data_IF_459831513100
#
_entry.id   IF_459831513100
#
_cell.length_a   1.000
_cell.length_b   1.000
_cell.length_c   1.000
_cell.angle_alpha   90.00
_cell.angle_beta   90.00
_cell.angle_gamma   90.00
#
_symmetry.space_group_name_H-M   'P 1'
#
loop_
_entity.id
_entity.type
_entity.pdbx_description
1 polymer ?
#
# COMPACT_ATOMS: atom_id res chain seq x y z
N UNK A 1 -19.66 -4.11 20.26
CA UNK A 1 -18.77 -5.48 19.79
C UNK A 1 -17.92 -5.38 18.31
N UNK A 2 -18.93 -5.15 17.17
CA UNK A 2 -18.29 -5.23 16.00
C UNK A 2 -17.32 -3.83 15.85
N UNK A 3 -17.68 -3.12 16.19
CA UNK A 3 -16.88 -1.78 16.13
C UNK A 3 -15.69 -1.83 16.77
N UNK A 4 -15.32 -2.41 17.80
CA UNK A 4 -14.18 -2.72 18.79
C UNK A 4 -13.38 -3.57 18.00
N UNK A 5 -13.91 -4.75 17.41
CA UNK A 5 -13.09 -5.78 16.02
C UNK A 5 -12.47 -4.85 15.15
N UNK A 6 -13.54 -4.16 14.48
CA UNK A 6 -12.91 -3.01 13.44
C UNK A 6 -11.65 -2.41 14.01
N UNK A 7 -11.65 -2.08 15.06
CA UNK A 7 -10.72 -0.96 15.74
C UNK A 7 -9.64 -1.93 16.00
N UNK A 8 -9.76 -3.06 16.19
CA UNK A 8 -8.49 -3.82 17.10
C UNK A 8 -7.59 -4.41 15.21
N UNK A 9 -8.82 -4.72 14.36
CA UNK A 9 -8.53 -4.98 12.86
C UNK A 9 -7.53 -3.63 11.99
N UNK A 10 -7.64 -2.49 12.45
CA UNK A 10 -7.23 -1.49 11.94
C UNK A 10 -5.79 -0.96 12.71
N UNK A 11 -5.66 -0.93 13.93
CA UNK A 11 -4.71 -1.21 14.60
C UNK A 11 -3.82 -2.24 14.82
N UNK A 12 -4.50 -3.92 14.32
CA UNK A 12 -3.23 -4.53 13.68
C UNK A 12 -2.28 -4.33 12.68
N UNK A 13 -3.19 -3.67 11.47
CA UNK A 13 -3.17 -2.87 10.20
C UNK A 13 -1.64 -1.86 10.39
N UNK A 14 -2.34 -1.07 11.38
CA UNK A 14 -1.43 0.16 12.01
C UNK A 14 0.01 -0.23 11.97
N UNK A 15 -0.07 -1.24 13.16
CA UNK A 15 1.55 -2.30 13.81
C UNK A 15 2.10 -2.59 12.85
N UNK A 16 1.60 -3.25 11.82
CA UNK A 16 2.39 -3.83 11.22
C UNK A 16 2.76 -2.86 10.06
N UNK A 17 2.44 -1.94 9.38
CA UNK A 17 2.53 -0.79 8.86
C UNK A 17 4.12 -0.40 9.38
N UNK A 18 3.81 -0.27 10.46
CA UNK A 18 4.78 0.22 11.20
C UNK A 18 6.09 -0.16 12.42
N UNK A 19 5.81 -1.39 11.86
CA UNK A 19 6.82 -2.80 12.20
C UNK A 19 8.07 -2.20 11.12
N UNK A 20 9.26 -2.39 10.98
CA UNK A 20 10.53 -2.47 10.53
C UNK A 20 10.36 -4.15 9.62
N UNK A 21 9.83 -4.09 8.63
CA UNK A 21 9.69 -5.11 8.01
C UNK A 21 11.18 -5.11 6.65
N UNK A 22 12.54 -6.18 7.53
CA UNK A 22 13.70 -6.08 6.98
C UNK A 22 13.73 -7.55 5.50
N UNK A 23 13.93 -6.28 4.48
CA UNK A 23 13.82 -7.22 3.28
C UNK A 23 15.23 -8.11 2.78
N UNK A 24 15.27 -8.46 2.48
CA UNK A 24 16.47 -8.99 1.42
C UNK A 24 16.83 -7.80 0.86
N UNK A 25 18.32 -6.87 -0.08
CA UNK A 25 18.06 -5.69 -1.07
C UNK A 25 17.74 -6.36 -2.22
N UNK A 26 17.61 -7.13 -2.68
CA UNK A 26 17.29 -7.58 -4.15
C UNK A 26 15.53 -7.66 -4.10
N UNK A 27 15.36 -8.09 -3.26
CA UNK A 27 13.30 -8.07 -2.36
C UNK A 27 13.09 -6.71 -2.54
N UNK A 28 13.73 -5.67 -1.95
CA UNK A 28 13.37 -4.45 -1.81
C UNK A 28 13.20 -3.43 -2.77
N UNK A 29 14.19 -3.77 -3.69
CA UNK A 29 14.18 -2.84 -5.06
C UNK A 29 13.45 -3.24 -5.66
N UNK A 30 13.06 -4.65 -5.78
CA UNK A 30 11.86 -5.55 -6.54
C UNK A 30 10.61 -4.55 -6.01
N UNK A 31 10.12 -4.36 -4.85
CA UNK A 31 9.54 -3.63 -4.31
C UNK A 31 9.06 -2.37 -4.94
N UNK A 32 10.35 -1.74 -4.64
CA UNK A 32 10.63 -0.30 -4.83
C UNK A 32 10.41 -0.35 -6.74
N UNK A 33 10.90 -1.08 -7.32
CA UNK A 33 10.37 -0.91 -8.50
C UNK A 33 8.70 -1.51 -8.88
N UNK A 34 8.16 -1.90 -8.21
CA UNK A 34 6.89 -2.61 -8.50
C UNK A 34 6.09 -1.20 -8.31
N UNK A 35 6.14 -0.57 -6.77
CA UNK A 35 5.49 0.51 -6.47
C UNK A 35 5.76 1.73 -7.57
N UNK A 36 6.74 2.12 -8.32
CA UNK A 36 7.16 3.14 -9.48
C UNK A 36 6.59 3.05 -10.42
N UNK A 37 6.52 1.41 -11.22
CA UNK A 37 5.79 0.84 -11.98
C UNK A 37 4.07 1.54 -12.19
N UNK A 38 3.53 1.44 -10.82
CA UNK A 38 2.22 1.63 -10.40
C UNK A 38 2.18 3.49 -10.30
N UNK A 39 3.21 4.01 -10.22
CA UNK A 39 3.14 5.20 -10.07
C UNK A 39 3.08 5.89 -11.51
N UNK A 40 3.53 5.08 -12.23
CA UNK A 40 3.67 5.95 -13.78
C UNK A 40 2.71 5.20 -14.63
N UNK A 41 2.31 4.10 -14.37
CA UNK A 41 0.85 3.41 -14.89
C UNK A 41 -0.68 4.58 -14.59
N UNK A 42 -0.08 4.99 -13.04
CA UNK A 42 -1.66 5.95 -12.55
C UNK A 42 -0.88 7.38 -13.70
N UNK A 43 -0.17 8.14 -14.08
CA UNK A 43 0.28 9.12 -14.05
C UNK A 43 0.17 9.00 -15.74
N UNK A 44 0.66 8.31 -16.36
CA UNK A 44 0.04 7.84 -17.42
C UNK A 44 -1.56 8.06 -17.95
N UNK A 45 -2.35 7.14 -17.18
CA UNK A 45 -3.69 7.51 -17.45
C UNK A 45 -4.30 8.58 -16.20
N UNK A 46 -3.50 10.00 -16.09
CA UNK A 46 -3.92 11.01 -15.48
C UNK A 46 -4.86 11.01 -14.90
N UNK A 47 -4.70 9.60 -13.69
CA UNK A 47 -5.55 9.59 -12.38
C UNK A 47 -4.64 10.08 -11.31
N UNK A 48 -5.78 9.87 -10.52
CA UNK A 48 -4.99 10.82 -9.25
C UNK A 48 -5.30 9.63 -8.08
N UNK A 49 -4.18 9.65 -7.12
CA UNK A 49 -3.84 8.77 -6.12
C UNK A 49 -5.69 9.01 -5.36
N UNK A 50 -6.21 9.81 -5.67
CA UNK A 50 -7.15 9.65 -4.56
C UNK A 50 -8.41 9.20 -5.01
N UNK A 51 -8.05 8.83 -6.39
CA UNK A 51 -9.45 7.64 -7.31
C UNK A 51 -8.72 6.73 -7.30
N UNK A 52 -7.89 6.12 -7.47
CA UNK A 52 -6.92 5.19 -7.59
C UNK A 52 -7.55 4.11 -6.02
N UNK A 53 -7.21 5.13 -4.91
CA UNK A 53 -7.54 4.65 -3.50
C UNK A 53 -9.37 4.30 -3.42
N UNK A 54 -9.71 5.13 -3.74
CA UNK A 54 -11.48 4.96 -4.22
C UNK A 54 -11.74 3.85 -4.60
N UNK A 55 -11.12 3.59 -5.81
CA UNK A 55 -11.37 2.13 -6.57
C UNK A 55 -10.96 0.71 -6.30
N UNK A 56 -9.58 1.18 -5.23
CA UNK A 56 -9.00 -0.22 -4.63
C UNK A 56 -9.81 -0.49 -3.10
N UNK A 57 -10.13 0.59 -2.77
CA UNK A 57 -10.88 0.25 -1.48
C UNK A 57 -9.99 0.81 -0.19
N UNK A 58 -9.09 1.12 -0.53
CA UNK A 58 -7.64 1.66 0.48
C UNK A 58 -7.81 2.97 0.76
N UNK A 59 -7.19 3.73 1.67
CA UNK A 59 -7.09 5.07 1.87
C UNK A 59 -5.66 5.74 0.92
N UNK A 60 -5.66 7.19 0.66
CA UNK A 60 -4.84 7.50 -0.57
C UNK A 60 -3.51 7.51 0.62
N UNK A 61 -3.05 7.51 1.71
CA UNK A 61 -2.15 7.15 2.62
C UNK A 61 -1.52 5.91 1.66
N UNK A 62 -2.32 4.86 1.71
CA UNK A 62 -2.08 3.56 1.80
C UNK A 62 -1.39 3.23 0.00
N UNK A 63 -2.14 4.15 -1.02
CA UNK A 63 -1.78 4.15 -2.05
C UNK A 63 -0.14 4.95 -2.40
N UNK A 64 -0.12 5.87 -1.80
CA UNK A 64 1.20 6.26 -1.52
C UNK A 64 2.55 5.41 -0.90
N UNK A 65 1.95 4.76 -0.08
CA UNK A 65 3.72 3.46 0.62
C UNK A 65 2.90 2.31 -0.50
N UNK A 66 2.01 2.08 -1.70
CA UNK A 66 2.36 1.66 -2.54
C UNK A 66 3.43 2.02 -3.36
N UNK A 67 2.93 2.89 -3.65
CA UNK A 67 3.73 4.18 -4.82
C UNK A 67 5.27 4.13 -4.39
N UNK A 68 5.94 4.15 -3.24
CA UNK A 68 6.94 3.77 -2.67
C UNK A 68 7.60 2.88 -2.29
N UNK A 69 6.39 1.70 -2.65
CA UNK A 69 7.38 0.51 -2.44
C UNK A 69 7.85 -0.21 -0.98
N UNK A 70 6.66 -0.10 -0.16
CA UNK A 70 6.56 -0.11 1.08
C UNK A 70 6.68 -1.56 1.40
N UNK A 71 7.30 -2.15 2.28
CA UNK A 71 7.15 -3.66 2.59
C UNK A 71 6.04 -3.90 3.83
N UNK A 72 5.78 -2.34 4.29
CA UNK A 72 4.42 -3.09 5.17
C UNK A 72 3.23 -3.25 5.01
N UNK A 73 3.03 -2.53 3.34
CA UNK A 73 1.81 -2.57 3.00
C UNK A 73 1.68 -4.08 2.59
N UNK A 74 0.28 -4.86 3.04
CA UNK A 74 0.08 -6.01 2.02
C UNK A 74 0.36 -6.63 0.82
N UNK A 75 1.14 -7.71 -0.16
CA UNK A 75 0.81 -7.41 -1.57
C UNK A 75 -0.16 -7.88 -2.30
N UNK A 76 -1.13 -8.44 -1.56
CA UNK A 76 -2.83 -8.24 -1.95
C UNK A 76 -3.03 -6.53 -2.59
N UNK A 77 -2.80 -6.06 -1.37
CA UNK A 77 -3.30 -4.01 -1.72
C UNK A 77 -2.50 -3.13 -2.90
N UNK A 78 -0.88 -3.94 -3.13
CA UNK A 78 -0.41 -4.05 -4.35
C UNK A 78 -1.14 -4.43 -5.85
N UNK A 79 -1.89 -5.92 -5.51
CA UNK A 79 -2.54 -6.07 -6.51
C UNK A 79 -3.78 -5.37 -6.62
N UNK A 80 -4.00 -5.08 -5.82
CA UNK A 80 -5.76 -3.94 -5.84
C UNK A 80 -5.48 -2.94 -6.35
N UNK A 81 -4.44 -1.99 -6.04
CA UNK A 81 -4.28 -0.74 -6.49
C UNK A 81 -3.97 -0.29 -7.98
#
# INVERSE_FOLDING_TARGET
>A
MRKMFIIVNVKMVITMSQRKITLMPKTDELLKTMGEQIKIARLRRKITASLVAERAGVSRATVWHVEKGDPGVAIGIYAAV
#
